data_IF_745150369140
#
_entry.id   IF_745150369140
#
_cell.length_a   1.000
_cell.length_b   1.000
_cell.length_c   1.000
_cell.angle_alpha   90.00
_cell.angle_beta   90.00
_cell.angle_gamma   90.00
#
_symmetry.space_group_name_H-M   'P 1'
#
loop_
_entity.id
_entity.type
_entity.pdbx_description
1 polymer ?
#
# COMPACT_ATOMS: atom_id res chain seq x y z
N UNK A 1 16.57 -5.10 -4.98
CA UNK A 1 15.18 -5.78 -6.06
C UNK A 1 15.97 -5.53 -7.26
N UNK A 2 15.24 -4.02 -7.74
CA UNK A 2 15.35 -3.80 -9.25
C UNK A 2 16.49 -4.15 -10.24
N UNK A 3 17.43 -3.62 -9.35
CA UNK A 3 19.15 -3.86 -10.41
C UNK A 3 19.37 -5.68 -10.19
N UNK A 4 18.92 -6.21 -9.18
CA UNK A 4 19.38 -7.69 -9.55
C UNK A 4 17.66 -8.61 -10.24
N UNK A 5 16.83 -8.11 -10.37
CA UNK A 5 15.59 -9.06 -10.82
C UNK A 5 15.41 -7.79 -12.41
N UNK A 6 15.86 -6.96 -12.92
CA UNK A 6 15.89 -6.16 -14.10
C UNK A 6 16.68 -7.21 -15.12
N UNK A 7 17.65 -7.86 -15.12
CA UNK A 7 18.05 -8.82 -16.22
C UNK A 7 18.35 -10.13 -15.46
N UNK A 8 17.30 -11.13 -15.31
CA UNK A 8 17.14 -12.25 -14.77
C UNK A 8 18.48 -13.56 -15.68
N UNK A 9 18.52 -13.23 -16.93
CA UNK A 9 19.20 -13.98 -17.63
C UNK A 9 20.60 -14.20 -17.03
N UNK A 10 21.31 -13.11 -16.39
CA UNK A 10 22.50 -13.05 -15.56
C UNK A 10 22.50 -13.86 -14.11
N UNK A 11 21.39 -14.07 -13.81
CA UNK A 11 21.30 -15.36 -12.60
C UNK A 11 20.93 -16.52 -13.00
N UNK A 12 21.11 -16.78 -14.40
CA UNK A 12 20.22 -18.57 -14.91
C UNK A 12 18.89 -18.66 -14.12
N UNK A 13 18.47 -17.70 -13.48
CA UNK A 13 16.65 -17.60 -12.90
C UNK A 13 15.41 -17.71 -13.55
N UNK A 14 14.99 -18.43 -14.10
CA UNK A 14 13.48 -18.67 -14.61
C UNK A 14 12.33 -18.82 -13.54
N UNK A 15 11.16 -17.68 -13.48
CA UNK A 15 9.98 -17.85 -12.53
C UNK A 15 9.92 -18.74 -12.69
N UNK A 16 9.08 -19.81 -11.63
CA UNK A 16 8.39 -20.95 -11.95
C UNK A 16 7.08 -20.87 -11.97
N UNK A 17 6.11 -21.19 -13.55
CA UNK A 17 5.16 -20.60 -13.78
C UNK A 17 3.95 -21.89 -12.89
N UNK A 18 3.02 -21.68 -12.37
CA UNK A 18 1.73 -22.75 -12.28
C UNK A 18 1.85 -23.72 -13.01
N UNK A 19 1.54 -24.93 -12.98
CA UNK A 19 0.92 -25.79 -14.11
C UNK A 19 -0.69 -26.57 -13.18
N UNK A 20 -1.77 -26.39 -14.48
CA UNK A 20 -3.19 -26.87 -14.22
C UNK A 20 -3.15 -27.77 -15.26
N UNK A 21 -3.64 -28.92 -14.22
CA UNK A 21 -3.44 -30.02 -14.90
C UNK A 21 -5.42 -30.01 -14.35
N UNK A 22 -5.93 -31.36 -15.38
CA UNK A 22 -7.02 -31.71 -15.28
C UNK A 22 -7.34 -32.94 -14.81
N UNK A 23 -7.91 -33.16 -13.95
CA UNK A 23 -8.33 -34.45 -13.20
C UNK A 23 -8.07 -35.78 -13.85
N UNK A 24 -7.61 -36.86 -13.70
CA UNK A 24 -7.27 -38.20 -13.82
C UNK A 24 -7.92 -39.04 -14.67
N UNK A 25 -9.36 -38.82 -14.45
CA UNK A 25 -10.01 -39.40 -14.50
C UNK A 25 -11.28 -38.80 -15.56
N UNK A 26 -10.65 -37.66 -16.45
CA UNK A 26 -11.69 -36.71 -17.18
C UNK A 26 -11.00 -37.73 -19.16
N UNK A 27 -11.90 -37.30 -19.88
CA UNK A 27 -11.75 -37.81 -20.76
C UNK A 27 -10.76 -36.90 -21.43
N UNK A 28 -10.96 -35.85 -21.49
CA UNK A 28 -10.16 -34.92 -21.99
C UNK A 28 -8.35 -34.41 -21.10
N UNK A 29 -6.81 -35.04 -21.41
CA UNK A 29 -6.25 -34.64 -20.51
C UNK A 29 -5.49 -33.27 -21.29
N UNK A 30 -5.31 -32.66 -20.67
CA UNK A 30 -4.70 -31.35 -20.87
C UNK A 30 -3.56 -30.74 -19.99
N UNK A 31 -2.90 -29.96 -19.97
CA UNK A 31 -1.86 -29.56 -19.30
C UNK A 31 -1.61 -28.48 -19.63
N UNK A 32 -1.71 -27.25 -19.16
CA UNK A 32 -1.36 -25.88 -19.32
C UNK A 32 -0.15 -25.12 -18.60
N UNK A 33 0.47 -24.72 -19.10
CA UNK A 33 2.08 -24.54 -18.29
C UNK A 33 1.79 -23.33 -18.57
N UNK A 34 2.19 -22.37 -17.49
CA UNK A 34 2.52 -21.23 -17.48
C UNK A 34 3.76 -20.87 -17.88
N UNK A 35 3.65 -19.60 -18.91
CA UNK A 35 5.62 -19.17 -19.62
C UNK A 35 5.38 -17.72 -19.22
N UNK A 36 6.72 -17.56 -18.49
CA UNK A 36 7.15 -15.77 -18.10
C UNK A 36 7.81 -15.37 -19.50
N UNK A 37 7.67 -14.36 -20.12
CA UNK A 37 8.60 -13.51 -20.87
C UNK A 37 8.96 -12.49 -20.11
N UNK A 38 10.39 -12.63 -18.93
CA UNK A 38 10.77 -11.92 -18.66
C UNK A 38 11.48 -10.57 -19.31
N UNK A 39 11.23 -10.17 -20.42
CA UNK A 39 11.90 -9.21 -21.53
C UNK A 39 10.37 -8.14 -20.86
N UNK A 40 9.09 -8.38 -21.03
CA UNK A 40 8.40 -7.82 -20.77
C UNK A 40 7.74 -6.77 -19.69
N UNK A 41 7.39 -5.87 -19.33
CA UNK A 41 6.96 -5.31 -18.03
C UNK A 41 5.60 -6.02 -17.54
N UNK A 42 4.84 -6.66 -18.54
CA UNK A 42 3.89 -7.49 -18.12
C UNK A 42 4.25 -8.68 -16.99
N UNK A 43 5.15 -9.21 -17.18
CA UNK A 43 5.75 -10.70 -15.89
C UNK A 43 6.74 -10.56 -15.65
N UNK A 44 7.31 -8.89 -15.71
CA UNK A 44 8.47 -8.92 -14.83
C UNK A 44 8.16 -7.51 -14.45
N UNK A 45 7.52 -7.28 -13.36
CA UNK A 45 7.26 -6.11 -12.06
C UNK A 45 8.66 -5.51 -11.62
N UNK A 46 9.55 -6.02 -12.11
CA UNK A 46 11.02 -5.59 -11.56
C UNK A 46 11.96 -5.16 -12.83
N UNK A 47 11.42 -5.18 -14.07
CA UNK A 47 12.03 -4.75 -15.55
C UNK A 47 11.92 -3.07 -15.13
N UNK A 48 10.97 -2.18 -14.59
CA UNK A 48 11.08 -1.01 -14.42
C UNK A 48 11.13 -0.49 -13.11
N UNK A 49 12.03 0.30 -13.14
CA UNK A 49 12.13 1.32 -11.65
C UNK A 49 10.66 1.27 -10.82
N UNK A 50 9.53 1.90 -11.43
CA UNK A 50 8.39 2.61 -10.43
C UNK A 50 7.79 1.53 -10.17
N UNK A 51 7.37 0.46 -11.29
CA UNK A 51 6.92 -0.73 -10.77
C UNK A 51 7.75 -1.87 -9.87
N UNK A 52 9.17 -1.46 -10.13
CA UNK A 52 9.91 -2.82 -9.05
C UNK A 52 9.15 -2.14 -7.33
N UNK A 53 9.16 -0.86 -7.42
CA UNK A 53 8.89 -0.30 -6.22
C UNK A 53 7.43 -0.84 -5.63
N UNK A 54 6.01 -0.15 -6.50
CA UNK A 54 5.26 -0.93 -6.38
C UNK A 54 4.81 -2.41 -5.96
N UNK A 55 5.85 -3.46 -6.50
CA UNK A 55 6.32 -4.64 -6.20
C UNK A 55 6.58 -4.93 -5.00
N UNK A 56 7.62 -4.14 -4.70
CA UNK A 56 8.15 -3.94 -2.95
C UNK A 56 7.24 -3.29 -2.09
N UNK A 57 6.12 -2.92 -2.05
CA UNK A 57 5.25 -1.90 -1.64
C UNK A 57 4.07 -3.33 -1.44
N UNK A 58 3.51 -4.28 -2.41
CA UNK A 58 3.19 -4.74 -2.06
C UNK A 58 3.26 -5.99 -1.03
N UNK A 59 4.24 -6.58 -1.55
CA UNK A 59 4.95 -7.97 -0.59
C UNK A 59 5.68 -6.98 1.18
N UNK A 60 6.08 -5.98 0.94
CA UNK A 60 5.81 -5.09 2.40
C UNK A 60 4.60 -5.40 2.79
N UNK A 61 3.42 -5.17 2.05
CA UNK A 61 2.13 -5.33 2.98
C UNK A 61 1.53 -6.85 2.96
N UNK A 62 2.34 -7.83 2.62
CA UNK A 62 2.11 -9.43 3.24
C UNK A 62 1.73 -9.70 1.94
N UNK A 63 1.60 -9.68 1.01
CA UNK A 63 1.33 -10.03 -0.44
C UNK A 63 2.98 -10.86 -1.44
N UNK A 64 3.52 -11.90 -1.13
CA UNK A 64 4.49 -12.53 -1.89
C UNK A 64 4.35 -12.93 -3.10
N UNK A 65 3.03 -12.68 -3.66
CA UNK A 65 2.89 -13.20 -4.91
C UNK A 65 4.06 -12.92 -6.25
N UNK A 66 4.56 -11.67 -5.75
CA UNK A 66 5.87 -11.10 -6.55
C UNK A 66 6.70 -12.11 -6.50
N UNK A 67 7.12 -12.48 -5.25
CA UNK A 67 8.20 -12.65 -4.79
C UNK A 67 8.45 -14.57 -5.20
N UNK A 68 7.41 -15.19 -4.79
CA UNK A 68 7.17 -16.49 -4.76
C UNK A 68 7.48 -17.43 -5.75
N UNK A 69 7.07 -16.61 -7.38
CA UNK A 69 7.78 -16.68 -8.34
C UNK A 69 9.00 -17.08 -8.63
N UNK A 70 9.82 -16.28 -7.93
CA UNK A 70 11.23 -16.47 -8.00
C UNK A 70 12.30 -17.63 -7.23
N UNK A 71 13.28 -18.31 -7.75
CA UNK A 71 13.43 -19.77 -6.82
C UNK A 71 15.22 -19.21 -6.83
N UNK A 72 15.47 -18.06 -5.96
CA UNK A 72 16.68 -17.82 -6.22
C UNK A 72 17.18 -17.69 -4.86
N UNK A 73 18.31 -17.64 -4.09
CA UNK A 73 17.83 -17.29 -2.40
C UNK A 73 18.36 -16.32 -1.71
N UNK A 74 19.17 -15.39 -2.56
CA UNK A 74 19.65 -13.83 -2.13
C UNK A 74 18.38 -13.12 -2.32
N UNK A 75 17.21 -13.46 -2.90
CA UNK A 75 16.16 -12.64 -2.97
C UNK A 75 15.61 -12.58 -1.67
N UNK A 76 15.23 -13.87 -1.36
CA UNK A 76 14.83 -14.30 -0.03
C UNK A 76 15.45 -13.67 1.03
N UNK A 77 16.56 -13.82 1.34
CA UNK A 77 17.33 -12.62 2.58
C UNK A 77 17.57 -11.58 2.35
N UNK A 78 17.38 -11.41 0.95
CA UNK A 78 17.36 -9.53 1.50
C UNK A 78 15.59 -8.71 1.35
N UNK A 79 14.90 -9.32 0.67
CA UNK A 79 13.25 -9.70 1.18
C UNK A 79 13.04 -9.47 2.39
N UNK A 80 13.71 -10.54 3.39
CA UNK A 80 13.93 -10.86 5.30
C UNK A 80 14.32 -9.52 5.47
N UNK A 81 15.63 -9.21 5.31
CA UNK A 81 16.24 -7.70 5.95
C UNK A 81 15.70 -6.93 5.21
N UNK A 82 15.06 -6.37 4.25
CA UNK A 82 14.40 -5.54 3.81
C UNK A 82 12.93 -4.79 4.82
N UNK A 83 12.19 -6.55 4.90
CA UNK A 83 10.83 -6.57 5.84
C UNK A 83 11.27 -5.96 7.44
N UNK A 84 12.26 -6.41 7.82
CA UNK A 84 12.61 -5.93 9.37
C UNK A 84 13.10 -4.69 9.29
N UNK A 85 14.03 -4.25 8.45
CA UNK A 85 14.38 -2.96 8.62
C UNK A 85 12.80 -1.79 8.56
N UNK A 86 12.49 -1.94 6.95
CA UNK A 86 11.00 -1.52 6.63
C UNK A 86 10.09 -1.28 7.56
N UNK A 87 9.24 -2.55 7.81
CA UNK A 87 8.13 -3.06 8.41
C UNK A 87 8.45 -3.09 10.27
N UNK A 88 9.02 -3.52 10.66
CA UNK A 88 9.99 -3.35 12.35
C UNK A 88 10.56 -1.98 12.72
N UNK A 89 11.31 -1.50 11.89
CA UNK A 89 11.91 -0.13 12.05
C UNK A 89 11.61 0.80 11.57
N UNK A 90 11.21 1.14 10.24
CA UNK A 90 10.84 2.13 10.21
C UNK A 90 9.20 2.42 10.41
N UNK A 91 7.83 1.64 9.83
CA UNK A 91 7.06 1.98 10.54
C UNK A 91 6.26 2.12 11.98
N UNK A 92 7.08 0.82 12.85
CA UNK A 92 7.37 1.32 14.17
C UNK A 92 7.66 2.60 15.00
N UNK A 93 9.03 3.22 13.93
CA UNK A 93 8.99 4.71 14.14
C UNK A 93 8.07 5.74 13.68
N UNK A 94 7.97 5.70 12.59
CA UNK A 94 6.76 6.74 11.96
C UNK A 94 5.55 6.68 13.13
N UNK A 95 4.99 5.49 13.93
CA UNK A 95 3.80 5.28 14.64
C UNK A 95 4.51 5.98 15.60
N UNK A 96 5.52 5.93 16.49
CA UNK A 96 6.16 6.89 17.55
C UNK A 96 5.86 8.17 16.89
N UNK A 97 6.34 8.43 15.91
CA UNK A 97 6.23 10.04 15.27
C UNK A 97 5.17 10.36 15.20
N UNK A 98 4.31 9.76 15.18
CA UNK A 98 2.79 10.30 14.55
C UNK A 98 1.80 10.47 15.84
N UNK A 99 2.12 9.77 16.62
CA UNK A 99 1.66 9.57 18.26
C UNK A 99 2.30 10.72 18.64
N UNK A 100 3.70 10.89 19.10
CA UNK A 100 4.64 12.34 19.35
C UNK A 100 3.52 13.40 19.00
N UNK A 101 3.73 13.89 17.82
CA UNK A 101 2.55 14.94 16.60
C UNK A 101 1.39 14.95 17.48
N UNK A 102 0.78 14.08 17.48
CA UNK A 102 -0.27 13.98 18.10
C UNK A 102 -0.55 14.49 19.46
N UNK A 103 0.19 13.93 20.53
CA UNK A 103 -0.24 14.17 21.32
C UNK A 103 0.09 15.39 22.02
N UNK A 104 1.13 16.65 21.14
CA UNK A 104 1.37 17.68 21.23
C UNK A 104 0.64 18.78 20.87
N UNK A 105 -0.67 18.55 19.51
CA UNK A 105 -1.36 18.91 18.70
C UNK A 105 -2.71 19.12 19.31
N UNK A 106 -2.98 18.08 19.76
CA UNK A 106 -4.50 17.97 20.73
C UNK A 106 -5.31 18.47 21.20
N UNK A 107 -4.29 19.54 21.98
CA UNK A 107 -5.09 20.48 22.52
C UNK A 107 -5.18 21.63 21.49
N UNK A 108 -4.40 22.16 20.72
CA UNK A 108 -4.86 23.23 19.90
C UNK A 108 -6.16 22.49 18.77
N UNK A 109 -5.93 21.45 18.36
CA UNK A 109 -6.94 20.41 17.53
C UNK A 109 -7.94 20.69 18.23
N UNK A 110 -8.43 20.44 19.58
CA UNK A 110 -9.61 20.67 20.19
C UNK A 110 -9.98 21.79 20.57
N UNK A 111 -9.12 23.06 20.57
CA UNK A 111 -9.58 24.83 20.49
C UNK A 111 -9.79 24.93 19.00
N UNK A 112 -9.58 24.10 17.35
CA UNK A 112 -10.02 24.48 16.71
C UNK A 112 -11.11 23.52 16.39
N UNK A 113 -10.90 22.86 16.69
CA UNK A 113 -12.92 21.63 16.13
C UNK A 113 -13.67 22.44 16.86
N UNK A 114 -13.85 22.99 18.33
CA UNK A 114 -14.52 23.91 18.86
C UNK A 114 -14.86 25.26 18.12
N UNK A 115 -14.19 26.08 17.80
CA UNK A 115 -14.24 26.94 16.83
C UNK A 115 -14.89 26.66 15.53
N UNK A 116 -15.00 25.59 14.94
CA UNK A 116 -15.03 25.67 13.67
C UNK A 116 -16.58 24.99 13.90
N UNK A 117 -17.07 24.39 15.30
CA UNK A 117 -18.32 24.21 15.33
C UNK A 117 -19.30 25.14 15.64
N UNK A 118 -18.40 26.39 16.29
CA UNK A 118 -19.18 27.17 16.39
C UNK A 118 -19.43 28.23 15.24
N UNK A 119 -18.15 28.00 14.60
CA UNK A 119 -18.57 29.18 13.32
C UNK A 119 -19.79 27.80 12.03
N UNK A 120 -19.87 26.90 12.00
CA UNK A 120 -21.02 26.38 11.38
C UNK A 120 -22.30 26.97 11.86
N UNK A 121 -22.14 26.43 13.45
CA UNK A 121 -23.45 27.01 14.08
C UNK A 121 -23.93 28.58 13.85
N UNK A 122 -22.78 29.61 13.79
CA UNK A 122 -23.60 30.98 13.63
C UNK A 122 -23.77 31.05 11.62
N UNK A 123 -22.98 30.02 10.97
CA UNK A 123 -22.89 30.62 9.93
C UNK A 123 -24.77 29.65 9.51
N UNK A 124 -25.24 28.65 10.12
CA UNK A 124 -26.60 28.28 9.97
C UNK A 124 -27.57 29.07 10.32
N UNK A 125 -27.19 29.26 11.73
CA UNK A 125 -28.52 30.41 11.94
C UNK A 125 -28.74 31.40 11.35
N UNK A 126 -27.29 32.16 11.06
CA UNK A 126 -27.64 33.36 9.75
C UNK A 126 -28.42 33.01 8.45
N UNK A 127 -28.60 32.30 7.66
CA UNK A 127 -29.22 31.58 6.70
C UNK A 127 -30.44 31.12 7.11
N UNK A 128 -30.87 30.97 8.33
CA UNK A 128 -32.30 30.77 8.46
C UNK A 128 -32.89 31.55 9.26
N UNK A 129 -32.19 32.72 9.23
CA UNK A 129 -32.59 34.19 9.62
C UNK A 129 -32.37 35.46 8.71
N UNK A 130 -32.84 35.07 7.07
CA UNK A 130 -32.73 36.12 6.14
C UNK A 130 -33.94 37.35 6.10
N UNK A 131 -34.99 36.67 7.11
CA UNK A 131 -35.98 37.76 7.52
C UNK A 131 -35.63 38.00 9.26
N UNK A 132 -35.18 38.97 9.25
CA UNK A 132 -35.23 40.03 10.67
C UNK A 132 -36.57 39.98 11.11
N UNK A 133 -36.77 38.96 12.36
CA UNK A 133 -37.93 39.99 13.22
C UNK A 133 -37.44 40.89 13.79
N UNK A 134 -37.14 41.94 13.58
CA UNK A 134 -36.83 43.34 14.26
C UNK A 134 -38.12 43.36 15.78
N UNK A 135 -37.86 42.16 16.67
CA UNK A 135 -38.62 42.74 17.98
C UNK A 135 -37.83 42.62 19.50
N UNK A 136 -36.74 43.66 19.28
CA UNK A 136 -36.21 43.75 20.52
C UNK A 136 -36.74 42.78 22.03
N UNK A 137 -36.28 42.40 22.59
CA UNK A 137 -36.76 42.72 24.33
C UNK A 137 -35.49 43.49 25.09
N UNK A 138 -35.39 44.64 25.57
CA UNK A 138 -34.39 44.58 26.78
C UNK A 138 -34.62 44.50 27.79
N UNK A 139 -33.95 43.38 28.04
CA UNK A 139 -33.55 42.92 29.88
C UNK A 139 -32.69 41.68 29.57
#
# INVERSE_FOLDING_TARGET
MHFLLRHPDYISEKPSGETFETDDDSSFKFKIHQTYDLDTTSDNYYRKLPQSIIAVYFWMLGRWDQLENWNFWPITVLSIIASILLVFIMQNMLIAFMTGVFDETKSNVKQAVLKFRADLIAEYEAIEKPFGNTRGNPR
#
